data_IF_471253185840
#
_entry.id   IF_471253185840
#
_cell.length_a   1.000
_cell.length_b   1.000
_cell.length_c   1.000
_cell.angle_alpha   90.00
_cell.angle_beta   90.00
_cell.angle_gamma   90.00
#
_symmetry.space_group_name_H-M   'P 1'
#
loop_
_entity.id
_entity.type
_entity.pdbx_description
1 polymer ?
#
# COMPACT_ATOMS: atom_id res chain seq x y z
N UNK A 1 28.57 9.71 54.93
CA UNK A 1 27.83 9.00 54.06
C UNK A 1 26.07 8.69 54.70
N UNK A 2 25.45 9.77 54.01
CA UNK A 2 23.77 8.78 54.10
C UNK A 2 23.06 8.80 52.37
N UNK A 3 22.64 7.49 52.07
CA UNK A 3 22.29 7.19 50.88
C UNK A 3 21.01 8.08 50.68
N UNK A 4 20.58 7.95 49.37
CA UNK A 4 19.76 8.61 48.09
C UNK A 4 19.00 7.09 48.14
N UNK A 5 17.15 7.25 48.57
CA UNK A 5 16.85 6.43 47.18
C UNK A 5 16.31 7.41 46.18
N UNK A 6 16.17 7.62 44.83
CA UNK A 6 15.57 7.55 43.61
C UNK A 6 14.08 7.73 43.92
N UNK A 7 13.50 8.83 44.06
CA UNK A 7 11.97 8.74 43.61
C UNK A 7 11.90 10.01 42.32
N UNK A 8 12.47 9.03 41.35
CA UNK A 8 11.75 9.63 40.02
C UNK A 8 11.58 8.28 39.50
N UNK A 9 10.20 7.46 39.99
CA UNK A 9 9.62 6.60 39.31
C UNK A 9 8.27 6.50 39.18
N UNK A 10 7.94 6.91 37.62
CA UNK A 10 6.61 6.01 37.15
C UNK A 10 5.44 7.15 37.77
N UNK A 11 5.22 8.67 37.35
CA UNK A 11 4.39 9.05 36.80
C UNK A 11 4.20 9.61 35.23
N UNK A 12 4.22 8.59 34.47
CA UNK A 12 4.19 8.99 32.77
C UNK A 12 3.64 7.82 32.28
N UNK A 13 2.73 7.06 32.91
CA UNK A 13 1.27 6.25 32.38
C UNK A 13 0.39 6.88 32.69
N UNK A 14 -0.05 6.97 31.55
CA UNK A 14 -1.60 7.14 31.33
C UNK A 14 -2.28 8.35 30.85
N UNK A 15 -1.38 8.63 29.27
CA UNK A 15 -1.57 9.52 28.63
C UNK A 15 -1.80 8.97 27.27
N UNK A 16 -1.56 7.25 27.31
CA UNK A 16 -2.23 6.90 26.01
C UNK A 16 -3.54 6.88 26.14
N UNK A 17 -3.73 7.83 24.85
CA UNK A 17 -5.11 7.91 24.23
C UNK A 17 -5.51 6.69 23.81
N UNK A 18 -6.88 6.61 23.54
CA UNK A 18 -7.82 5.06 23.51
C UNK A 18 -7.46 5.10 21.63
N UNK A 19 -6.24 5.49 21.14
CA UNK A 19 -5.96 5.22 19.87
C UNK A 19 -5.65 3.90 19.75
N UNK A 20 -6.46 3.26 18.74
CA UNK A 20 -6.26 2.05 18.32
C UNK A 20 -4.51 1.55 17.78
N UNK A 21 -4.27 0.89 17.94
CA UNK A 21 -2.32 0.57 17.03
C UNK A 21 -2.64 0.84 15.66
N UNK A 22 -1.33 1.54 15.59
CA UNK A 22 -0.72 2.15 14.20
C UNK A 22 -1.65 0.52 13.02
N UNK A 23 -1.68 0.70 11.97
CA UNK A 23 -1.47 -0.37 11.06
C UNK A 23 -0.46 -0.68 11.00
N UNK A 24 -0.82 -2.71 10.96
CA UNK A 24 0.47 -3.13 10.85
C UNK A 24 0.47 -3.74 9.00
N UNK A 25 1.79 -3.41 8.86
CA UNK A 25 2.16 -3.50 7.35
C UNK A 25 2.01 -4.98 6.59
N UNK A 26 1.78 -5.75 7.37
CA UNK A 26 1.09 -7.29 6.87
C UNK A 26 -0.61 -6.89 6.67
N UNK A 27 -1.17 -6.39 6.78
CA UNK A 27 -2.53 -6.42 6.78
C UNK A 27 -2.89 -5.17 5.85
N UNK A 28 -1.76 -4.04 5.25
CA UNK A 28 -1.69 -3.36 4.41
C UNK A 28 -1.20 -4.29 3.03
N UNK A 29 -0.45 -4.85 3.21
CA UNK A 29 0.27 -5.39 2.28
C UNK A 29 -0.71 -6.48 1.69
N UNK A 30 -1.57 -7.26 2.11
CA UNK A 30 -2.40 -8.64 2.21
C UNK A 30 -3.91 -7.39 1.32
N UNK A 31 -4.05 -6.38 1.77
CA UNK A 31 -5.09 -5.22 0.69
C UNK A 31 -4.67 -4.66 -0.42
N UNK A 32 -3.07 -3.86 -0.64
CA UNK A 32 -2.69 -3.84 -1.80
C UNK A 32 -2.49 -4.74 -2.55
N UNK A 33 -2.55 -6.37 -1.88
CA UNK A 33 -1.95 -6.95 -3.15
C UNK A 33 -3.77 -7.47 -3.63
N UNK A 34 -4.63 -7.25 -2.75
CA UNK A 34 -6.22 -7.85 -3.32
C UNK A 34 -6.45 -6.65 -4.44
N UNK A 35 -6.32 -5.50 -4.32
CA UNK A 35 -6.55 -3.95 -5.03
C UNK A 35 -6.08 -4.15 -6.12
N UNK A 36 -4.75 -4.37 -6.36
CA UNK A 36 -3.75 -4.45 -7.44
C UNK A 36 -4.69 -5.95 -8.51
N UNK A 37 -4.90 -7.37 -7.72
CA UNK A 37 -5.04 -8.26 -8.23
C UNK A 37 -6.58 -7.52 -8.82
N UNK A 38 -7.59 -7.06 -7.99
CA UNK A 38 -9.01 -6.52 -8.44
C UNK A 38 -8.58 -5.36 -10.02
N UNK A 39 -7.98 -4.79 -9.82
CA UNK A 39 -7.79 -3.79 -10.92
C UNK A 39 -7.17 -3.96 -12.32
N UNK A 40 -5.83 -4.38 -11.69
CA UNK A 40 -5.15 -4.85 -13.36
C UNK A 40 -4.82 -6.59 -13.95
N UNK A 41 -6.34 -6.97 -13.17
CA UNK A 41 -6.01 -8.39 -13.30
C UNK A 41 -5.07 -9.21 -12.00
N UNK A 42 -5.47 -10.44 -12.16
CA UNK A 42 -4.55 -11.45 -11.70
C UNK A 42 -3.43 -11.81 -11.86
N UNK A 43 -2.01 -10.97 -11.12
CA UNK A 43 -0.92 -11.74 -11.30
C UNK A 43 -0.08 -10.94 -12.16
N UNK A 44 0.33 -9.68 -12.62
CA UNK A 44 0.62 -8.72 -13.01
C UNK A 44 2.10 -8.11 -12.23
N UNK A 45 1.81 -8.54 -10.89
CA UNK A 45 2.45 -7.64 -9.94
C UNK A 45 2.02 -8.03 -8.99
N UNK A 46 3.31 -8.34 -7.83
CA UNK A 46 3.23 -8.98 -6.46
C UNK A 46 4.40 -7.65 -5.71
N UNK A 47 3.62 -7.81 -4.54
CA UNK A 47 4.18 -6.74 -3.47
C UNK A 47 4.84 -7.61 -2.69
N UNK A 48 6.34 -7.49 -2.55
CA UNK A 48 7.53 -8.57 -2.12
C UNK A 48 7.15 -7.77 -0.86
N UNK A 49 7.13 -6.45 -0.39
CA UNK A 49 7.11 -6.28 0.90
C UNK A 49 6.93 -4.78 0.95
N UNK A 50 6.27 -4.26 2.15
CA UNK A 50 5.41 -3.40 2.65
C UNK A 50 5.94 -2.66 3.86
N UNK A 51 6.57 -1.19 3.83
CA UNK A 51 6.57 -0.63 5.09
C UNK A 51 6.09 0.13 5.41
N UNK A 52 5.27 0.64 6.98
CA UNK A 52 4.98 1.69 7.55
C UNK A 52 5.74 2.92 7.72
N UNK A 53 6.03 3.54 6.90
CA UNK A 53 7.29 5.01 7.43
C UNK A 53 6.67 6.11 8.01
N UNK A 54 5.18 6.68 7.64
CA UNK A 54 4.58 7.05 9.08
C UNK A 54 3.01 6.88 9.18
N UNK A 55 2.36 7.08 10.10
CA UNK A 55 0.80 6.89 10.51
C UNK A 55 0.65 7.90 11.18
N UNK A 56 -0.28 8.86 10.39
CA UNK A 56 -1.05 10.05 11.24
C UNK A 56 -2.25 10.57 10.68
N UNK A 57 -2.94 11.22 11.92
CA UNK A 57 -4.41 12.02 11.66
C UNK A 57 -4.58 13.22 11.26
N UNK A 58 -5.24 13.60 10.18
CA UNK A 58 -5.53 15.37 9.78
C UNK A 58 -7.10 15.05 8.85
N UNK A 59 -7.36 16.21 9.09
CA UNK A 59 -8.46 17.01 8.25
C UNK A 59 -9.99 15.85 8.70
N UNK A 60 -10.11 15.14 10.01
CA UNK A 60 -11.26 14.40 10.65
C UNK A 60 -10.50 12.94 9.71
N UNK A 61 -9.38 12.69 9.01
CA UNK A 61 -9.29 10.76 8.45
C UNK A 61 -7.77 10.35 8.82
N UNK A 62 -8.05 9.31 8.68
CA UNK A 62 -6.23 8.69 8.96
C UNK A 62 -5.60 8.66 7.78
N UNK A 63 -4.06 8.67 7.88
CA UNK A 63 -3.23 8.40 6.53
C UNK A 63 -1.97 7.63 7.26
N UNK A 64 -1.38 6.91 5.83
CA UNK A 64 -0.22 6.08 6.21
C UNK A 64 0.54 6.31 5.52
N UNK A 65 2.06 6.82 5.44
CA UNK A 65 3.16 6.84 4.25
C UNK A 65 3.52 5.36 4.11
N UNK A 66 3.72 4.81 3.17
CA UNK A 66 4.15 3.57 2.72
C UNK A 66 5.39 3.32 1.68
N UNK A 67 6.23 2.78 2.05
CA UNK A 67 7.67 2.40 1.02
C UNK A 67 6.95 0.99 0.38
N UNK A 68 7.04 0.80 -0.74
CA UNK A 68 6.06 -0.17 -1.12
C UNK A 68 7.41 -1.38 -2.23
N UNK A 69 7.85 -2.16 -2.27
CA UNK A 69 8.68 -3.03 -2.72
C UNK A 69 7.98 -3.84 -3.76
N UNK A 70 7.94 -3.67 -5.16
CA UNK A 70 6.98 -4.67 -5.91
C UNK A 70 8.01 -5.46 -7.16
N UNK A 71 7.69 -6.25 -7.36
CA UNK A 71 8.04 -7.41 -8.56
C UNK A 71 6.98 -7.59 -9.88
N UNK A 72 7.00 -6.84 -11.01
CA UNK A 72 6.46 -7.45 -11.96
C UNK A 72 6.79 -8.71 -12.51
N UNK A 73 5.43 -9.65 -12.66
CA UNK A 73 5.07 -10.69 -12.80
C UNK A 73 5.47 -11.28 -14.08
N UNK A 74 5.33 -10.14 -14.80
CA UNK A 74 5.29 -10.21 -16.51
C UNK A 74 5.60 -9.09 -16.84
N UNK A 75 6.15 -9.15 -18.34
CA UNK A 75 6.73 -7.73 -18.95
C UNK A 75 5.12 -7.31 -19.59
N UNK A 76 5.52 -5.71 -19.43
CA UNK A 76 4.41 -4.74 -20.05
C UNK A 76 3.93 -5.03 -21.69
N UNK A 77 4.92 -5.75 -22.31
CA UNK A 77 4.23 -5.86 -23.55
C UNK A 77 3.38 -7.38 -23.38
N UNK A 78 3.59 -8.29 -22.56
CA UNK A 78 2.62 -9.39 -22.34
C UNK A 78 1.46 -8.91 -21.47
N UNK A 79 1.57 -8.03 -20.33
CA UNK A 79 0.50 -7.33 -20.06
C UNK A 79 -0.30 -6.28 -21.03
N UNK A 80 -0.01 -5.74 -21.35
CA UNK A 80 -0.90 -5.04 -22.17
C UNK A 80 -1.43 -5.98 -23.17
N UNK A 81 -0.85 -7.08 -24.34
CA UNK A 81 -1.34 -8.10 -24.98
C UNK A 81 -2.48 -8.87 -24.04
N UNK A 82 -2.22 -9.05 -22.87
CA UNK A 82 -3.06 -9.82 -21.55
C UNK A 82 -4.54 -9.09 -22.05
N UNK A 83 -4.58 -7.87 -22.01
CA UNK A 83 -5.95 -6.56 -21.39
C UNK A 83 -5.95 -6.83 -22.95
N UNK A 84 -5.81 -6.93 -24.11
CA UNK A 84 -6.36 -6.54 -25.37
C UNK A 84 -7.20 -7.68 -25.69
N UNK A 85 -6.56 -8.96 -25.25
CA UNK A 85 -6.95 -10.20 -25.38
C UNK A 85 -8.76 -10.14 -25.06
N UNK A 86 -9.01 -9.92 -23.41
CA UNK A 86 -9.86 -10.00 -22.68
C UNK A 86 -10.78 -8.96 -22.51
N UNK A 87 -10.28 -8.03 -22.85
CA UNK A 87 -11.42 -6.43 -23.22
C UNK A 87 -11.21 -6.03 -24.19
N UNK A 88 -10.88 -6.37 -25.18
CA UNK A 88 -10.41 -5.57 -25.93
C UNK A 88 -11.72 -6.32 -27.45
N UNK A 89 -11.24 -5.77 -28.61
CA UNK A 89 -13.12 -5.97 -29.50
C UNK A 89 -13.95 -4.79 -29.46
N UNK A 90 -13.59 -3.76 -28.50
CA UNK A 90 -14.24 -2.41 -29.18
C UNK A 90 -13.30 -1.42 -29.35
N UNK A 91 -13.46 -0.41 -30.03
CA UNK A 91 -12.60 0.74 -30.46
C UNK A 91 -12.14 1.57 -29.15
N UNK A 92 -13.57 1.66 -28.40
CA UNK A 92 -13.23 2.62 -27.24
C UNK A 92 -12.47 1.70 -26.02
N UNK A 93 -12.28 0.20 -25.80
CA UNK A 93 -11.88 -0.32 -24.99
C UNK A 93 -10.15 -0.48 -25.19
N UNK A 94 -9.97 -0.95 -26.73
CA UNK A 94 -8.54 -1.00 -27.80
C UNK A 94 -7.80 0.85 -26.94
N UNK A 95 -8.54 1.87 -27.76
CA UNK A 95 -8.22 3.50 -27.01
C UNK A 95 -7.87 3.37 -25.36
N UNK A 96 -8.46 2.52 -24.68
CA UNK A 96 -8.52 2.87 -22.64
C UNK A 96 -7.06 1.94 -22.80
N UNK A 97 -6.97 0.69 -23.78
CA UNK A 97 -5.87 -0.12 -23.01
C UNK A 97 -4.69 0.70 -23.85
N UNK A 98 -4.12 1.08 -24.90
CA UNK A 98 -3.52 2.11 -25.06
C UNK A 98 -3.30 3.31 -24.54
N UNK A 99 -4.18 4.55 -24.23
CA UNK A 99 -3.81 4.94 -23.08
C UNK A 99 -3.64 3.98 -21.66
N UNK A 100 -3.35 3.41 -21.36
CA UNK A 100 -3.05 2.72 -20.07
C UNK A 100 -1.54 2.43 -20.44
N UNK A 101 -1.25 1.67 -21.74
CA UNK A 101 -0.23 1.78 -22.23
C UNK A 101 0.95 2.68 -21.85
N UNK A 102 0.47 3.63 -22.56
CA UNK A 102 1.47 5.20 -23.09
C UNK A 102 2.19 5.47 -21.05
N UNK A 103 0.63 5.19 -20.20
CA UNK A 103 1.03 5.94 -18.82
C UNK A 103 2.28 4.41 -17.90
N UNK A 104 1.87 3.62 -18.16
CA UNK A 104 2.71 2.98 -17.76
C UNK A 104 3.99 3.10 -18.44
N UNK A 105 4.96 3.01 -17.73
CA UNK A 105 6.50 2.92 -17.94
C UNK A 105 7.11 1.23 -18.65
N UNK A 106 7.89 1.59 -19.14
CA UNK A 106 8.45 0.13 -19.66
C UNK A 106 8.84 -0.65 -18.07
N UNK A 107 8.78 -2.07 -18.59
CA UNK A 107 9.12 -2.33 -17.62
C UNK A 107 9.06 -4.20 -18.17
N UNK A 108 10.01 -5.19 -17.15
CA UNK A 108 10.18 -7.14 -17.47
C UNK A 108 10.08 -7.51 -16.46
N UNK A 109 9.61 -8.71 -17.14
CA UNK A 109 9.21 -10.00 -15.56
C UNK A 109 10.56 -9.57 -15.17
N UNK A 110 10.33 -10.04 -13.24
CA UNK A 110 11.23 -10.05 -12.75
C UNK A 110 11.47 -8.61 -12.12
N UNK A 111 11.51 -7.60 -13.04
CA UNK A 111 12.02 -6.25 -12.47
C UNK A 111 11.30 -5.68 -11.02
N UNK A 112 12.22 -5.00 -10.42
CA UNK A 112 11.82 -4.89 -8.46
C UNK A 112 11.76 -3.48 -8.93
N UNK A 113 10.68 -2.96 -8.77
CA UNK A 113 10.08 -1.09 -8.32
C UNK A 113 10.30 -0.79 -7.15
N UNK A 114 10.90 0.21 -6.51
CA UNK A 114 10.33 0.36 -4.82
C UNK A 114 9.81 1.85 -5.27
N UNK A 115 8.22 2.01 -4.32
CA UNK A 115 7.82 3.22 -4.37
C UNK A 115 8.02 3.52 -2.76
N UNK A 116 8.50 4.81 -2.53
CA UNK A 116 8.45 5.48 -1.15
C UNK A 116 7.69 6.41 -1.10
N UNK A 117 7.55 6.89 0.31
CA UNK A 117 6.73 7.55 0.54
C UNK A 117 4.97 7.68 -0.18
N UNK A 118 4.49 6.50 -0.57
CA UNK A 118 3.32 6.69 -1.23
C UNK A 118 2.28 7.20 0.23
N UNK A 119 1.26 8.23 0.20
CA UNK A 119 0.30 8.01 0.77
C UNK A 119 -0.69 7.61 0.30
N UNK A 120 -1.47 7.15 1.96
CA UNK A 120 -2.35 6.27 1.60
C UNK A 120 -3.69 6.88 2.63
N UNK A 121 -4.81 6.84 2.00
CA UNK A 121 -6.04 7.58 2.84
C UNK A 121 -6.45 6.12 3.72
N UNK A 122 -6.47 5.76 4.92
CA UNK A 122 -7.25 4.65 6.30
C UNK A 122 -8.40 5.40 6.62
N UNK A 123 -9.50 3.91 6.52
CA UNK A 123 -10.66 3.94 7.70
C UNK A 123 -10.53 3.15 8.43
N UNK A 124 -10.77 3.81 9.50
CA UNK A 124 -11.06 2.89 10.62
C UNK A 124 -12.07 1.78 10.34
N UNK A 125 -12.10 0.77 10.69
CA UNK A 125 -13.03 -0.40 10.90
C UNK A 125 -13.31 -1.29 12.21
N UNK A 126 -13.65 -2.16 12.99
CA UNK A 126 -13.78 -2.64 13.44
C UNK A 126 -13.13 -4.21 12.91
N UNK A 127 -12.41 -4.21 12.26
CA UNK A 127 -11.15 -5.51 12.29
C UNK A 127 -10.05 -4.88 11.49
N UNK A 128 -9.56 -3.72 12.50
CA UNK A 128 -8.34 -2.48 11.80
C UNK A 128 -8.63 -1.93 10.91
N UNK A 129 -7.49 -1.42 10.16
CA UNK A 129 -7.26 -0.60 9.28
C UNK A 129 -7.47 -0.90 7.43
N UNK A 130 -8.30 -0.31 7.25
CA UNK A 130 -8.91 -0.23 5.42
C UNK A 130 -8.69 0.65 4.69
N UNK A 131 -7.81 0.45 3.39
CA UNK A 131 -7.14 0.99 2.64
C UNK A 131 -8.69 2.04 1.55
N UNK A 132 -8.24 3.04 1.87
CA UNK A 132 -9.32 3.92 1.41
C UNK A 132 -9.30 4.42 -0.08
N UNK A 133 -10.19 4.11 -1.37
CA UNK A 133 -10.02 4.07 -2.64
C UNK A 133 -10.32 5.24 -2.83
#
# INVERSE_FOLDING_TARGET
>A
MKTLPITILAIAIFLTACSQPPPKAQDLLVQMQKISNQNNGEGFLEIIDLSVSDFYEKDGGYYAILDVKMQYLISKSNHIKRLKEKNGGSMLNDMKIDMLSAQLGNFEKGEIKEMKGEHVRLIKSENGWIIDL
#
